data_IF_172906150129
#
_entry.id   IF_172906150129
#
_cell.length_a   1.000
_cell.length_b   1.000
_cell.length_c   1.000
_cell.angle_alpha   90.00
_cell.angle_beta   90.00
_cell.angle_gamma   90.00
#
_symmetry.space_group_name_H-M   'P 1'
#
loop_
_entity.id
_entity.type
_entity.pdbx_description
1 polymer ?
#
# COMPACT_ATOMS: atom_id res chain seq x y z
N UNK A 1 -18.23 -55.13 -79.02
CA UNK A 1 -18.47 -53.57 -78.19
C UNK A 1 -17.90 -53.63 -76.99
N UNK A 2 -17.18 -54.67 -76.76
CA UNK A 2 -16.48 -54.75 -75.39
C UNK A 2 -15.26 -53.64 -75.26
N UNK A 3 -14.57 -53.89 -75.89
CA UNK A 3 -13.48 -53.18 -76.19
C UNK A 3 -13.15 -51.67 -76.49
N UNK A 4 -14.51 -51.59 -76.75
CA UNK A 4 -15.07 -49.34 -77.11
C UNK A 4 -14.75 -49.29 -75.71
N UNK A 5 -15.50 -50.06 -74.75
CA UNK A 5 -15.63 -49.16 -73.43
C UNK A 5 -14.54 -49.60 -72.15
N UNK A 6 -13.76 -50.53 -73.01
CA UNK A 6 -12.44 -50.89 -71.84
C UNK A 6 -11.84 -49.90 -72.07
N UNK A 7 -10.88 -49.40 -73.65
CA UNK A 7 -10.73 -48.38 -74.08
C UNK A 7 -10.86 -46.83 -73.47
N UNK A 8 -12.18 -46.74 -73.23
CA UNK A 8 -12.83 -45.29 -72.74
C UNK A 8 -12.53 -45.31 -71.56
N UNK A 9 -12.65 -46.38 -70.97
CA UNK A 9 -12.53 -46.55 -69.13
C UNK A 9 -10.92 -46.37 -68.72
N UNK A 10 -9.79 -46.76 -69.62
CA UNK A 10 -8.94 -46.64 -69.35
C UNK A 10 -8.26 -45.09 -69.71
N UNK A 11 -8.59 -44.51 -70.80
CA UNK A 11 -8.31 -43.08 -71.16
C UNK A 11 -9.33 -42.30 -69.79
N UNK A 12 -10.00 -42.50 -69.23
CA UNK A 12 -10.80 -41.09 -68.16
C UNK A 12 -9.92 -41.89 -67.26
N UNK A 13 -9.03 -43.42 -66.79
CA UNK A 13 -8.23 -42.91 -65.41
C UNK A 13 -7.01 -42.51 -66.12
N UNK A 14 -6.32 -42.62 -67.19
CA UNK A 14 -4.85 -41.92 -67.21
C UNK A 14 -5.20 -40.18 -67.31
N UNK A 15 -6.60 -40.22 -67.48
CA UNK A 15 -6.86 -38.44 -67.15
C UNK A 15 -6.95 -37.69 -66.48
N UNK A 16 -7.78 -38.71 -65.81
CA UNK A 16 -7.84 -38.62 -63.78
C UNK A 16 -6.63 -38.82 -63.60
N UNK A 17 -5.32 -39.73 -63.63
CA UNK A 17 -3.93 -39.41 -62.89
C UNK A 17 -3.32 -38.59 -63.27
N UNK A 18 -3.40 -37.82 -64.48
CA UNK A 18 -3.14 -36.75 -65.33
C UNK A 18 -3.53 -35.50 -64.24
N UNK A 19 -4.82 -35.32 -64.02
CA UNK A 19 -5.28 -34.57 -63.49
C UNK A 19 -5.03 -34.02 -62.09
N UNK A 20 -4.65 -35.06 -61.18
CA UNK A 20 -3.75 -35.59 -60.00
C UNK A 20 -2.08 -34.92 -60.03
N UNK A 21 -1.95 -34.46 -60.92
CA UNK A 21 -0.47 -33.77 -60.57
C UNK A 21 -0.08 -32.33 -60.82
N UNK A 22 -1.35 -31.69 -61.34
CA UNK A 22 -1.27 -30.15 -61.28
C UNK A 22 -1.20 -29.53 -59.92
N UNK A 23 -0.45 -30.25 -58.72
CA UNK A 23 -0.61 -29.72 -57.33
C UNK A 23 -0.44 -27.69 -58.18
N UNK A 24 -1.08 -26.41 -57.72
CA UNK A 24 -0.92 -24.98 -57.48
C UNK A 24 0.56 -25.02 -56.74
N UNK A 25 1.72 -24.74 -57.00
CA UNK A 25 2.53 -23.82 -56.34
C UNK A 25 2.18 -23.05 -55.06
N UNK A 26 2.46 -23.98 -53.97
CA UNK A 26 2.26 -23.10 -52.86
C UNK A 26 2.63 -21.86 -52.65
N UNK A 27 1.53 -21.05 -51.79
CA UNK A 27 1.98 -19.72 -51.64
C UNK A 27 3.57 -19.53 -50.81
N UNK A 28 4.48 -18.71 -51.45
CA UNK A 28 5.67 -18.50 -50.50
C UNK A 28 5.38 -18.29 -49.25
N UNK A 29 5.75 -18.80 -48.55
CA UNK A 29 5.65 -18.31 -46.82
C UNK A 29 5.68 -17.10 -46.57
N UNK A 30 5.06 -16.48 -45.87
CA UNK A 30 5.36 -15.07 -45.40
C UNK A 30 6.64 -14.60 -44.73
N UNK A 31 7.40 -13.39 -45.71
CA UNK A 31 8.51 -13.34 -44.82
C UNK A 31 8.16 -12.92 -43.12
N UNK A 32 9.62 -13.79 -42.95
CA UNK A 32 9.82 -13.82 -41.53
C UNK A 32 9.82 -12.22 -40.60
N UNK A 33 8.96 -11.85 -38.93
CA UNK A 33 9.69 -11.10 -38.92
C UNK A 33 11.32 -10.33 -38.99
N UNK A 34 10.72 -8.89 -39.44
CA UNK A 34 12.55 -8.25 -38.86
C UNK A 34 12.90 -8.89 -37.99
N UNK A 35 14.16 -9.14 -37.43
CA UNK A 35 14.89 -8.90 -36.48
C UNK A 35 14.57 -7.71 -35.34
N UNK A 36 15.33 -8.66 -33.82
CA UNK A 36 14.63 -7.95 -33.07
C UNK A 36 16.01 -6.65 -33.35
N UNK A 37 15.50 -5.29 -32.95
CA UNK A 37 16.45 -4.27 -33.08
C UNK A 37 18.09 -4.33 -32.10
N UNK A 38 19.13 -3.87 -32.43
CA UNK A 38 20.31 -3.93 -31.95
C UNK A 38 20.26 -3.59 -31.00
N UNK A 39 21.12 -3.81 -29.55
CA UNK A 39 21.04 -3.14 -28.56
C UNK A 39 21.78 -1.39 -28.64
N UNK A 40 20.91 -0.65 -28.09
CA UNK A 40 21.67 0.59 -28.12
C UNK A 40 22.76 0.74 -27.76
N UNK A 41 23.09 1.55 -28.30
CA UNK A 41 25.14 2.06 -28.01
C UNK A 41 25.20 2.51 -26.84
N UNK A 42 26.43 2.50 -26.07
CA UNK A 42 26.81 2.34 -24.62
C UNK A 42 26.45 4.41 -24.65
N UNK A 43 25.93 4.81 -23.57
CA UNK A 43 25.58 6.49 -23.28
C UNK A 43 26.98 6.64 -23.46
N UNK A 44 27.00 8.27 -23.75
CA UNK A 44 27.98 9.29 -24.07
C UNK A 44 28.40 9.31 -22.93
N UNK A 45 29.63 9.91 -22.48
CA UNK A 45 30.67 10.29 -21.08
C UNK A 45 29.78 11.44 -20.77
N UNK A 46 29.54 11.25 -19.56
CA UNK A 46 28.69 12.32 -18.63
C UNK A 46 29.84 13.77 -18.79
N UNK A 47 28.92 14.84 -19.29
CA UNK A 47 29.43 16.07 -19.44
C UNK A 47 29.51 16.61 -17.70
N UNK A 48 30.97 17.49 -18.03
CA UNK A 48 31.84 17.87 -17.18
C UNK A 48 30.91 18.73 -16.01
N UNK A 49 31.59 18.21 -14.95
CA UNK A 49 30.12 19.23 -13.56
C UNK A 49 29.90 20.01 -14.00
N UNK A 50 28.68 20.64 -13.36
CA UNK A 50 28.80 22.31 -13.60
C UNK A 50 29.52 23.10 -12.62
N UNK A 51 29.53 24.08 -12.81
CA UNK A 51 30.40 25.48 -12.10
C UNK A 51 29.42 25.17 -10.57
N UNK A 52 30.35 25.10 -9.33
CA UNK A 52 30.07 25.09 -8.20
C UNK A 52 28.96 26.38 -8.44
N UNK A 53 27.88 26.44 -6.86
CA UNK A 53 26.87 27.28 -7.06
C UNK A 53 27.49 28.16 -6.18
N UNK A 54 26.89 29.28 -6.27
CA UNK A 54 27.29 30.46 -5.34
C UNK A 54 26.88 30.11 -3.66
N UNK A 55 28.18 30.55 -3.00
CA UNK A 55 28.42 29.67 -1.62
C UNK A 55 26.57 30.80 -1.16
N UNK A 56 26.32 29.64 -0.36
CA UNK A 56 24.53 30.24 0.27
C UNK A 56 25.32 31.52 0.56
N UNK A 57 23.89 32.12 0.74
CA UNK A 57 23.87 33.37 2.05
C UNK A 57 24.73 32.89 3.19
N UNK A 58 25.38 33.54 3.59
CA UNK A 58 26.13 33.41 5.63
C UNK A 58 24.80 33.44 6.14
N UNK A 59 24.42 32.04 6.48
CA UNK A 59 23.38 31.82 7.30
C UNK A 59 23.62 32.82 8.64
N UNK A 60 22.53 33.17 9.90
CA UNK A 60 22.41 33.94 10.55
C UNK A 60 23.28 33.79 11.78
N UNK A 61 24.31 34.27 12.11
CA UNK A 61 25.30 33.58 13.05
C UNK A 61 24.48 33.46 14.48
N UNK A 62 23.43 32.22 14.58
CA UNK A 62 23.19 31.53 16.21
C UNK A 62 24.83 32.36 16.96
N UNK A 63 24.15 32.96 17.99
CA UNK A 63 25.85 32.89 18.77
C UNK A 63 26.05 30.93 19.29
N UNK A 64 27.50 30.90 18.45
CA UNK A 64 27.97 29.25 18.97
C UNK A 64 27.93 28.52 19.90
N UNK A 65 27.56 29.44 21.06
CA UNK A 65 27.21 28.80 22.73
C UNK A 65 25.65 28.29 22.54
N UNK A 66 24.74 28.28 21.49
CA UNK A 66 23.52 28.00 21.81
C UNK A 66 22.91 26.89 20.93
N UNK A 67 24.47 25.81 20.13
CA UNK A 67 23.96 25.26 19.24
C UNK A 67 24.24 23.96 19.82
N UNK A 68 23.85 23.04 19.97
CA UNK A 68 23.83 21.53 20.64
C UNK A 68 23.89 20.60 19.95
N UNK A 69 25.30 20.64 18.40
CA UNK A 69 25.57 19.53 17.64
C UNK A 69 25.27 18.66 18.39
N UNK A 70 26.48 18.38 19.84
CA UNK A 70 27.13 17.19 20.31
C UNK A 70 25.76 16.47 20.70
N UNK A 71 24.45 17.05 21.01
CA UNK A 71 23.58 16.35 21.69
C UNK A 71 22.80 14.78 20.79
N UNK A 72 23.20 15.37 19.57
CA UNK A 72 22.51 14.77 18.11
C UNK A 72 23.94 14.20 17.81
N UNK A 73 24.63 14.70 17.37
CA UNK A 73 26.10 14.50 16.66
C UNK A 73 27.26 13.93 17.38
N UNK A 74 26.73 13.37 18.28
CA UNK A 74 28.28 12.95 19.27
C UNK A 74 28.02 11.11 19.48
N UNK A 75 29.06 10.53 19.59
CA UNK A 75 29.19 9.28 18.94
C UNK A 75 28.27 8.60 20.28
N UNK A 76 26.91 8.83 20.79
CA UNK A 76 26.50 8.24 22.00
C UNK A 76 25.64 7.11 20.90
N UNK A 77 25.53 6.17 22.07
CA UNK A 77 24.27 5.15 21.56
C UNK A 77 22.98 5.20 21.29
N UNK A 78 23.02 6.26 21.53
CA UNK A 78 21.42 6.90 21.70
C UNK A 78 21.00 6.76 20.60
N UNK A 79 21.48 8.47 19.42
CA UNK A 79 21.49 8.22 18.20
C UNK A 79 21.53 7.36 17.28
N UNK A 80 22.90 6.63 17.33
CA UNK A 80 22.83 5.44 17.01
C UNK A 80 22.46 4.64 16.99
N UNK A 81 21.82 4.07 18.28
CA UNK A 81 20.50 3.44 18.37
C UNK A 81 19.23 3.27 17.35
N UNK A 82 19.00 4.39 17.96
CA UNK A 82 17.68 5.14 16.57
C UNK A 82 17.78 5.57 15.74
N UNK A 83 19.15 5.68 14.92
CA UNK A 83 19.26 5.34 13.51
C UNK A 83 19.05 4.06 13.16
N UNK A 84 20.03 3.18 13.93
CA UNK A 84 19.80 1.51 13.61
C UNK A 84 18.46 1.01 13.66
N UNK A 85 17.93 1.32 14.35
CA UNK A 85 16.38 0.68 14.62
C UNK A 85 15.57 1.09 13.78
N UNK A 86 15.71 2.61 13.22
CA UNK A 86 14.81 3.42 11.89
C UNK A 86 15.54 2.34 10.53
N UNK A 87 16.88 2.09 10.73
CA UNK A 87 17.03 0.94 9.23
C UNK A 87 16.39 0.13 8.82
N UNK A 88 16.12 -0.72 10.02
CA UNK A 88 15.60 -1.51 10.49
C UNK A 88 14.06 -1.65 10.10
N UNK A 89 13.67 -0.79 9.73
CA UNK A 89 12.54 -0.22 9.78
C UNK A 89 11.77 -0.40 8.32
N UNK A 90 10.50 -0.53 7.90
CA UNK A 90 9.72 -0.19 6.91
C UNK A 90 9.98 1.31 6.13
N UNK A 91 9.82 2.24 7.82
CA UNK A 91 9.98 3.54 6.72
C UNK A 91 11.68 3.51 6.10
N UNK A 92 12.78 2.77 6.86
CA UNK A 92 14.17 3.04 6.51
C UNK A 92 14.55 2.75 5.58
N UNK A 93 13.60 1.21 4.92
CA UNK A 93 14.29 0.45 4.33
C UNK A 93 13.30 -0.19 3.30
N UNK A 94 11.63 0.18 3.32
CA UNK A 94 10.69 0.06 2.85
C UNK A 94 11.25 -0.09 1.09
N UNK A 95 10.53 -0.72 0.43
CA UNK A 95 10.75 -0.72 -1.15
C UNK A 95 9.59 0.48 -1.87
N UNK A 96 8.76 0.92 -0.92
CA UNK A 96 8.05 1.35 -1.57
C UNK A 96 7.97 3.05 -1.60
N UNK A 97 9.11 3.61 -1.17
CA UNK A 97 9.81 4.47 -1.79
C UNK A 97 10.20 4.61 -2.98
N UNK A 98 11.03 3.84 -3.64
CA UNK A 98 11.28 3.69 -4.95
C UNK A 98 9.98 2.84 -6.19
N UNK A 99 8.89 2.38 -5.68
CA UNK A 99 8.19 2.49 -6.20
C UNK A 99 7.03 3.28 -6.72
N UNK A 100 6.91 4.15 -5.07
CA UNK A 100 5.85 5.30 -5.32
C UNK A 100 6.30 6.57 -4.92
N UNK A 101 7.40 6.95 -4.35
CA UNK A 101 7.51 7.97 -3.59
C UNK A 101 8.39 9.14 -5.46
N UNK A 102 8.62 8.37 -6.49
CA UNK A 102 8.28 9.34 -7.45
C UNK A 102 7.20 9.73 -8.37
N UNK A 103 5.79 9.30 -8.02
CA UNK A 103 4.90 9.46 -8.28
C UNK A 103 3.91 10.34 -7.98
N UNK A 104 2.99 11.34 -8.89
CA UNK A 104 2.23 12.17 -8.21
C UNK A 104 1.12 11.63 -7.57
N UNK A 105 0.97 12.23 -6.73
CA UNK A 105 -0.22 11.31 -5.98
C UNK A 105 -0.09 10.44 -4.92
N UNK A 106 1.53 10.07 -5.00
CA UNK A 106 1.73 9.01 -4.13
C UNK A 106 2.81 9.42 -3.37
N UNK A 107 3.62 10.60 -3.71
CA UNK A 107 4.67 10.91 -3.07
C UNK A 107 4.97 11.55 -1.48
N UNK A 108 3.63 12.14 -1.09
CA UNK A 108 3.41 12.86 -0.19
C UNK A 108 3.29 11.62 1.11
N UNK A 109 2.60 10.15 0.87
CA UNK A 109 3.18 9.19 2.06
C UNK A 109 4.60 8.48 1.56
N UNK A 110 5.03 8.13 0.47
CA UNK A 110 6.13 7.70 -0.22
C UNK A 110 6.94 8.28 -0.18
N UNK A 111 7.28 9.48 0.14
CA UNK A 111 8.58 10.42 0.04
C UNK A 111 8.47 10.92 1.24
N UNK A 112 9.85 10.67 1.79
CA UNK A 112 10.30 11.81 3.27
C UNK A 112 10.67 13.26 2.67
N UNK A 113 11.05 13.61 1.49
CA UNK A 113 11.36 15.33 0.74
C UNK A 113 9.99 15.64 0.68
N UNK A 114 9.01 14.87 0.02
CA UNK A 114 7.62 15.17 -0.43
C UNK A 114 6.60 15.42 0.82
N UNK A 115 6.79 14.19 1.66
CA UNK A 115 5.46 14.95 2.89
C UNK A 115 5.79 16.37 3.77
N UNK A 116 7.72 16.53 3.62
CA UNK A 116 7.88 18.25 4.67
C UNK A 116 7.29 18.83 3.61
N UNK A 117 7.38 18.56 2.42
CA UNK A 117 6.37 19.79 1.74
C UNK A 117 5.31 19.76 1.95
N UNK A 118 4.34 18.96 1.58
CA UNK A 118 3.22 18.16 2.16
C UNK A 118 2.72 19.11 3.55
N UNK A 119 3.27 18.67 4.61
CA UNK A 119 3.15 19.59 5.88
C UNK A 119 3.48 20.62 5.64
N UNK A 120 4.37 21.20 4.95
CA UNK A 120 4.87 23.16 5.34
C UNK A 120 3.66 23.79 4.24
N UNK A 121 2.98 23.24 3.59
CA UNK A 121 1.67 23.93 1.93
C UNK A 121 0.50 23.30 2.53
N UNK A 122 0.20 22.20 4.09
CA UNK A 122 -1.16 21.79 4.27
C UNK A 122 -1.55 21.74 2.91
N UNK A 123 -0.97 20.47 2.22
CA UNK A 123 -1.45 19.84 0.95
C UNK A 123 -2.51 18.13 1.18
N UNK A 124 -3.27 18.10 0.65
CA UNK A 124 -3.55 16.99 0.91
C UNK A 124 -2.41 15.92 0.32
N UNK A 125 -2.39 14.69 0.70
CA UNK A 125 -1.30 13.28 -0.04
C UNK A 125 -1.71 13.31 -1.32
N UNK A 126 -2.81 13.51 -1.84
CA UNK A 126 -3.47 13.13 -3.23
C UNK A 126 -3.14 14.60 -4.08
N UNK A 127 -2.98 15.33 -3.80
CA UNK A 127 -2.37 16.81 -4.27
C UNK A 127 -0.79 17.00 -4.06
N UNK A 128 -0.51 16.23 -4.01
CA UNK A 128 1.36 16.21 -3.65
C UNK A 128 2.07 15.70 -5.38
N UNK A 129 2.71 16.62 -5.56
CA UNK A 129 3.38 16.10 -7.08
C UNK A 129 4.65 15.45 -6.19
N UNK A 130 5.26 14.62 -7.01
CA UNK A 130 6.45 14.19 -6.84
C UNK A 130 7.75 15.25 -7.06
N UNK A 131 8.71 15.15 -5.88
CA UNK A 131 9.66 16.03 -6.28
C UNK A 131 10.52 15.94 -7.52
N UNK A 132 10.68 16.59 -7.70
CA UNK A 132 12.47 16.59 -9.15
C UNK A 132 13.49 15.85 -8.29
N UNK A 133 13.79 14.88 -8.38
CA UNK A 133 14.62 14.03 -8.01
C UNK A 133 14.82 12.40 -8.00
N UNK A 134 15.37 11.85 -6.78
CA UNK A 134 15.31 10.89 -6.12
C UNK A 134 14.34 10.67 -4.89
N UNK A 135 13.01 10.34 -5.07
CA UNK A 135 12.50 9.74 -4.17
C UNK A 135 13.22 9.53 -2.35
N UNK A 136 13.07 10.06 -1.07
CA UNK A 136 13.88 9.45 -0.43
C UNK A 136 12.95 8.73 1.05
N UNK A 137 13.40 7.67 1.45
CA UNK A 137 12.60 7.12 2.45
C UNK A 137 11.98 7.87 3.84
N UNK A 138 11.30 7.58 4.24
CA UNK A 138 10.45 8.58 5.75
C UNK A 138 12.51 8.66 6.32
N UNK A 139 12.94 9.78 6.48
CA UNK A 139 13.97 9.93 7.50
C UNK A 139 13.44 10.35 8.55
N UNK A 140 14.75 10.92 9.40
CA UNK A 140 14.89 11.93 10.59
C UNK A 140 13.95 13.19 10.71
N UNK A 141 14.19 13.91 9.75
CA UNK A 141 13.32 15.14 9.25
C UNK A 141 12.12 15.09 8.63
N UNK A 142 11.23 13.76 8.20
CA UNK A 142 10.28 13.70 8.24
C UNK A 142 9.65 13.65 8.94
N UNK A 143 9.75 13.19 10.08
CA UNK A 143 8.92 13.18 11.41
C UNK A 143 9.34 14.58 12.51
N UNK A 144 10.74 14.76 12.63
CA UNK A 144 11.41 15.81 13.58
C UNK A 144 11.91 16.97 12.66
N UNK A 145 11.31 18.36 13.65
CA UNK A 145 12.16 19.55 13.36
C UNK A 145 13.80 20.00 13.05
N UNK A 146 14.19 18.60 12.43
CA UNK A 146 15.75 18.66 12.80
C UNK A 146 16.13 19.85 11.90
N UNK A 147 17.18 20.70 12.00
CA UNK A 147 17.96 21.35 11.86
C UNK A 147 17.20 22.86 11.42
N UNK A 148 15.57 22.80 12.29
CA UNK A 148 14.93 24.36 12.24
C UNK A 148 15.35 25.48 13.12
N UNK A 149 15.63 24.82 14.65
CA UNK A 149 16.36 25.80 15.76
C UNK A 149 17.64 25.32 15.80
N UNK A 150 18.17 24.24 15.83
CA UNK A 150 19.42 23.65 16.07
C UNK A 150 19.68 23.63 17.25
N UNK A 151 18.32 23.77 17.99
CA UNK A 151 18.68 23.51 19.56
C UNK A 151 17.89 22.04 19.89
N UNK A 152 17.50 21.73 20.98
CA UNK A 152 16.83 20.21 21.61
C UNK A 152 15.46 20.40 21.46
N UNK A 153 15.01 21.78 20.91
CA UNK A 153 13.60 21.63 20.25
C UNK A 153 13.58 21.28 18.67
N UNK A 154 14.48 20.79 17.98
CA UNK A 154 14.52 19.72 16.52
C UNK A 154 14.09 18.65 16.84
N UNK A 155 13.99 17.91 18.10
CA UNK A 155 13.38 17.05 17.85
C UNK A 155 11.88 16.90 18.42
N UNK A 156 11.23 17.94 18.50
CA UNK A 156 9.72 18.20 18.07
C UNK A 156 9.49 17.46 16.82
N UNK A 157 7.72 16.89 16.67
CA UNK A 157 6.93 16.33 15.73
C UNK A 157 7.20 17.63 14.59
N UNK A 158 7.11 17.15 13.81
CA UNK A 158 6.82 18.44 12.46
C UNK A 158 5.15 18.67 12.55
N UNK A 159 4.43 18.08 12.91
CA UNK A 159 3.46 18.20 13.15
C UNK A 159 2.81 17.35 13.81
N UNK A 160 1.55 17.84 14.85
CA UNK A 160 0.95 17.66 15.82
C UNK A 160 -0.90 18.00 15.68
N UNK A 161 -0.74 18.33 14.52
CA UNK A 161 -2.72 18.74 14.40
C UNK A 161 -3.28 17.43 13.61
N UNK A 162 -4.38 17.94 14.13
CA UNK A 162 -5.43 16.64 13.70
C UNK A 162 -5.62 16.61 12.59
N UNK A 163 -5.73 15.38 11.89
CA UNK A 163 -5.90 15.25 10.55
C UNK A 163 -6.64 14.79 9.53
N UNK A 164 -7.15 15.66 8.69
CA UNK A 164 -8.18 15.71 8.11
C UNK A 164 -8.27 14.17 7.24
N UNK A 165 -9.21 13.13 7.12
CA UNK A 165 -9.13 12.05 6.15
C UNK A 165 -9.64 12.37 5.08
N UNK A 166 -9.05 12.91 4.24
CA UNK A 166 -9.65 12.88 2.65
C UNK A 166 -10.41 11.63 1.90
N UNK A 167 -10.34 11.16 2.21
CA UNK A 167 -11.18 9.99 1.50
C UNK A 167 -12.42 9.71 1.94
N UNK A 168 -12.79 10.97 3.47
CA UNK A 168 -14.11 10.29 3.74
C UNK A 168 -14.54 12.04 3.52
N UNK A 169 -16.24 12.51 3.64
CA UNK A 169 -16.86 13.31 3.98
C UNK A 169 -16.04 14.48 4.93
N UNK A 170 -16.26 15.96 4.18
CA UNK A 170 -15.63 16.73 5.06
C UNK A 170 -15.98 17.14 6.18
N UNK A 171 -14.91 16.89 6.79
CA UNK A 171 -14.79 17.46 8.33
C UNK A 171 -14.89 16.25 9.15
N UNK A 172 -14.24 14.67 8.61
CA UNK A 172 -14.08 14.04 9.37
C UNK A 172 -13.01 13.63 9.58
N UNK A 173 -12.22 13.43 11.21
CA UNK A 173 -11.24 13.83 11.49
C UNK A 173 -10.52 12.68 11.70
N UNK A 174 -9.06 12.10 12.25
CA UNK A 174 -8.59 11.87 13.17
C UNK A 174 -7.63 12.62 14.41
N UNK A 175 -7.47 12.82 15.61
CA UNK A 175 -7.26 13.16 16.22
C UNK A 175 -6.45 12.66 17.78
N UNK A 176 -5.44 11.99 17.08
CA UNK A 176 -5.09 10.46 17.93
C UNK A 176 -3.60 11.41 18.66
N UNK A 177 -3.43 12.69 18.92
CA UNK A 177 -2.19 13.36 19.56
C UNK A 177 -0.72 13.16 18.86
N UNK A 178 0.37 12.85 19.43
CA UNK A 178 0.87 12.94 18.37
C UNK A 178 1.62 11.62 17.63
N UNK A 179 0.21 10.76 17.72
CA UNK A 179 -0.65 10.14 16.32
C UNK A 179 -0.57 10.04 14.97
N UNK A 180 -1.06 11.72 15.03
CA UNK A 180 -1.31 12.68 14.33
C UNK A 180 -0.28 12.43 13.14
N UNK A 181 0.70 12.81 13.24
CA UNK A 181 1.91 12.20 12.52
C UNK A 181 2.10 11.47 11.62
N UNK A 182 1.54 10.21 12.45
CA UNK A 182 1.67 8.79 11.65
C UNK A 182 0.14 8.44 10.51
N UNK A 183 -1.06 9.43 11.33
CA UNK A 183 -1.93 9.42 10.28
C UNK A 183 -1.85 10.20 9.48
N UNK A 184 -1.26 11.25 9.04
CA UNK A 184 -0.74 11.79 7.74
C UNK A 184 -1.02 10.71 6.60
N UNK A 185 0.34 9.93 6.75
CA UNK A 185 0.21 8.58 5.83
C UNK A 185 -0.52 7.24 6.43
N UNK A 186 -0.99 7.10 7.24
CA UNK A 186 -1.45 5.57 7.76
C UNK A 186 -3.07 6.04 7.94
N UNK A 187 -4.00 6.23 6.90
CA UNK A 187 -5.37 6.82 6.41
C UNK A 187 -5.80 5.94 4.90
N UNK A 188 -6.93 5.97 4.88
CA UNK A 188 -7.25 5.12 3.76
C UNK A 188 -7.83 6.63 2.23
N UNK A 189 -6.82 6.20 1.32
CA UNK A 189 -6.90 6.99 0.32
C UNK A 189 -8.11 7.02 -0.62
N UNK A 190 -9.15 6.01 -0.38
CA UNK A 190 -10.17 5.54 -0.97
C UNK A 190 -11.21 5.10 0.08
N UNK A 191 -12.52 5.17 -0.59
CA UNK A 191 -14.04 4.44 0.58
C UNK A 191 -14.24 3.53 -1.15
N UNK A 192 -14.72 2.15 -0.44
CA UNK A 192 -15.71 1.80 -1.43
C UNK A 192 -16.54 2.28 -1.85
N UNK A 193 -16.78 1.93 -3.37
CA UNK A 193 -17.51 2.68 -4.25
C UNK A 193 -18.90 2.20 -3.56
N UNK A 194 -19.59 3.08 -4.61
CA UNK A 194 -21.50 2.69 -4.59
C UNK A 194 -21.70 1.64 -5.37
N UNK A 195 -22.71 0.66 -5.21
CA UNK A 195 -23.15 0.07 -6.35
C UNK A 195 -24.00 0.48 -7.57
N UNK A 196 -23.41 0.13 -8.20
CA UNK A 196 -24.30 0.83 -10.17
C UNK A 196 -25.67 0.26 -9.68
N UNK A 197 -26.52 0.77 -11.14
CA UNK A 197 -27.93 0.48 -11.51
C UNK A 197 -28.47 -1.34 -10.94
N UNK A 198 -27.58 -2.17 -11.44
CA UNK A 198 -27.65 -3.19 -11.26
C UNK A 198 -27.41 -4.27 -10.10
N UNK A 199 -26.48 -3.42 -9.05
CA UNK A 199 -26.65 -3.58 -7.89
C UNK A 199 -25.12 -4.36 -7.57
N UNK A 200 -24.22 -4.16 -8.68
CA UNK A 200 -22.55 -4.95 -8.51
C UNK A 200 -21.60 -3.38 -8.14
N UNK A 201 -20.69 -3.87 -8.01
CA UNK A 201 -19.47 -3.11 -7.44
C UNK A 201 -18.16 -3.85 -8.17
N UNK A 202 -18.05 -2.45 -8.70
CA UNK A 202 -16.65 -3.18 -9.94
C UNK A 202 -15.50 -3.37 -9.01
N UNK A 203 -14.41 -4.33 -9.13
CA UNK A 203 -13.28 -4.58 -8.40
C UNK A 203 -12.50 -4.26 -9.46
N UNK A 204 -11.77 -3.02 -9.32
CA UNK A 204 -11.11 -2.46 -11.14
C UNK A 204 -9.63 -2.91 -10.96
N UNK A 205 -8.97 -4.25 -9.93
CA UNK A 205 -7.35 -4.04 -10.18
C UNK A 205 -7.37 -4.90 -9.14
N UNK A 206 -6.03 -6.03 -9.11
CA UNK A 206 -5.70 -6.72 -8.10
C UNK A 206 -5.04 -6.48 -6.97
N UNK A 207 -5.11 -4.42 -6.88
CA UNK A 207 -4.89 -3.73 -5.29
C UNK A 207 -6.06 -3.28 -4.87
N UNK A 208 -7.25 -3.78 -5.39
CA UNK A 208 -8.50 -3.68 -4.90
C UNK A 208 -8.50 -3.17 -3.66
N UNK A 209 -8.41 -1.97 -2.57
CA UNK A 209 -8.80 -1.96 -1.20
C UNK A 209 -8.79 -0.74 -0.69
N UNK A 210 -8.61 0.14 0.29
CA UNK A 210 -8.68 1.33 1.04
C UNK A 210 -6.96 2.18 0.69
N UNK A 211 -5.86 1.14 0.59
CA UNK A 211 -4.85 1.63 0.15
C UNK A 211 -4.14 1.79 0.98
N UNK A 212 -3.10 0.87 1.51
CA UNK A 212 -1.81 0.64 2.31
C UNK A 212 -1.87 1.44 3.61
N UNK A 213 -2.92 1.31 4.76
CA UNK A 213 -2.59 1.81 5.80
C UNK A 213 -3.90 2.46 6.23
N UNK A 214 -4.64 1.85 6.38
CA UNK A 214 -5.95 2.70 6.84
C UNK A 214 -6.26 2.92 8.55
N UNK A 215 -5.34 2.60 8.99
CA UNK A 215 -5.38 2.51 10.68
C UNK A 215 -6.24 3.37 10.80
N UNK A 216 -6.20 4.77 10.79
CA UNK A 216 -6.81 6.04 10.99
C UNK A 216 -8.24 5.67 11.23
N UNK A 217 -8.81 5.32 9.94
CA UNK A 217 -10.05 4.51 10.15
C UNK A 217 -10.64 3.49 10.73
N UNK A 218 -9.68 2.42 10.42
CA UNK A 218 -9.97 1.11 11.52
C UNK A 218 -10.66 1.82 13.25
N UNK A 219 -9.08 2.85 13.56
CA UNK A 219 -9.21 3.00 15.44
C UNK A 219 -10.74 3.81 15.03
N UNK A 220 -11.21 4.72 14.16
CA UNK A 220 -12.63 5.35 14.39
C UNK A 220 -13.66 4.57 14.07
N UNK A 221 -13.37 3.44 13.45
CA UNK A 221 -14.66 2.04 13.03
C UNK A 221 -15.38 2.56 12.29
N UNK A 222 -14.71 3.23 10.86
CA UNK A 222 -14.87 3.75 9.75
C UNK A 222 -14.16 3.18 8.34
N UNK A 223 -15.28 2.99 6.99
CA UNK A 223 -14.53 2.65 5.94
C UNK A 223 -14.22 1.33 5.66
N UNK A 224 -14.87 -0.08 6.53
CA UNK A 224 -15.65 -0.73 5.77
C UNK A 224 -16.49 -1.30 4.80
N UNK A 225 -16.66 -2.09 4.46
CA UNK A 225 -17.75 -2.10 3.70
C UNK A 225 -19.04 -2.76 4.07
N UNK A 226 -20.34 -2.07 3.45
CA UNK A 226 -21.50 -2.86 4.25
C UNK A 226 -22.17 -1.88 4.87
N UNK A 227 -23.56 -2.28 5.44
CA UNK A 227 -24.24 -1.13 6.70
C UNK A 227 -23.44 -2.13 7.97
N UNK A 228 -22.04 -1.78 8.09
CA UNK A 228 -22.14 -1.88 9.61
C UNK A 228 -21.39 -0.48 10.37
N UNK A 229 -22.32 -0.55 11.34
CA UNK A 229 -22.51 0.63 12.38
C UNK A 229 -20.74 0.84 13.23
N UNK A 230 -19.83 1.27 13.05
CA UNK A 230 -18.04 1.07 13.63
C UNK A 230 -18.61 2.38 15.06
N UNK A 231 -17.86 2.13 15.77
CA UNK A 231 -17.57 3.58 16.57
C UNK A 231 -15.82 3.66 16.89
N UNK A 232 -15.30 4.67 17.68
CA UNK A 232 -13.86 4.54 17.78
C UNK A 232 -13.85 3.31 19.11
N UNK A 233 -12.47 3.13 18.77
CA UNK A 233 -11.96 2.19 19.57
C UNK A 233 -11.27 2.70 20.66
N UNK A 234 -11.79 1.87 22.37
CA UNK A 234 -11.09 2.11 23.07
C UNK A 234 -9.57 2.29 23.19
N UNK A 235 -8.77 2.25 22.47
CA UNK A 235 -7.00 2.51 22.34
C UNK A 235 -7.53 3.51 21.58
N UNK A 236 -8.34 4.39 20.67
CA UNK A 236 -8.06 5.33 20.14
C UNK A 236 -8.80 6.84 21.18
N UNK A 237 -9.54 6.27 22.35
CA UNK A 237 -10.83 7.06 22.97
C UNK A 237 -9.74 6.89 24.58
N UNK A 238 -8.85 6.06 24.79
CA UNK A 238 -8.42 6.11 25.43
C UNK A 238 -6.90 6.07 26.27
N UNK A 239 -5.83 6.23 25.12
CA UNK A 239 -4.35 5.89 24.89
C UNK A 239 -4.27 6.95 24.55
N UNK A 240 -3.47 7.76 25.17
CA UNK A 240 -2.79 9.45 24.93
C UNK A 240 -1.61 9.00 23.72
N UNK A 241 -1.48 9.93 22.55
CA UNK A 241 -0.60 9.93 21.46
C UNK A 241 -0.11 8.69 20.86
N UNK A 242 -2.21 8.02 20.91
CA UNK A 242 -2.32 6.59 20.12
C UNK A 242 -1.34 6.08 19.39
N UNK A 243 -0.89 6.12 18.20
CA UNK A 243 0.16 5.11 17.25
C UNK A 243 1.22 5.19 18.13
N UNK A 244 1.75 6.30 18.42
CA UNK A 244 2.95 6.74 19.33
C UNK A 244 3.27 5.36 21.05
N UNK A 245 1.88 5.26 21.46
CA UNK A 245 2.13 4.68 22.46
C UNK A 245 2.47 3.35 22.69
N UNK A 246 1.91 2.64 21.61
CA UNK A 246 1.93 1.33 20.83
C UNK A 246 3.60 1.02 19.83
N UNK A 247 4.22 1.71 18.83
CA UNK A 247 4.61 1.43 18.12
C UNK A 247 6.36 2.37 18.58
N UNK A 248 6.10 3.44 19.41
CA UNK A 248 7.35 3.68 19.92
C UNK A 248 7.61 3.60 21.49
N UNK A 249 7.38 2.31 21.59
CA UNK A 249 7.48 1.79 23.37
C UNK A 249 9.27 2.68 23.20
N UNK A 250 9.46 3.23 24.42
CA UNK A 250 10.68 3.60 25.01
C UNK A 250 11.56 4.16 24.03
N UNK A 251 10.62 4.98 22.48
CA UNK A 251 11.35 5.60 21.56
C UNK A 251 12.27 4.88 20.67
N UNK A 252 11.21 3.02 20.27
CA UNK A 252 12.15 2.37 19.51
C UNK A 252 11.70 2.60 18.22
N UNK A 253 12.69 2.98 17.34
CA UNK A 253 12.16 3.26 15.84
C UNK A 253 12.24 2.18 15.31
N UNK A 254 12.03 1.13 15.40
CA UNK A 254 12.23 0.18 14.50
C UNK A 254 9.83 0.05 14.18
N UNK A 255 9.38 1.01 14.83
CA UNK A 255 7.80 1.05 14.91
C UNK A 255 7.22 -0.59 14.94
N UNK A 256 8.38 -1.36 15.26
CA UNK A 256 7.27 -2.36 16.01
C UNK A 256 6.74 -2.30 17.41
N UNK A 257 5.44 -2.82 16.96
CA UNK A 257 4.58 -3.02 19.08
C UNK A 257 5.43 -3.80 19.92
N UNK A 258 5.17 -2.94 21.33
CA UNK A 258 6.02 -4.09 22.05
C UNK A 258 5.00 -4.68 22.97
N UNK A 259 4.81 -5.58 23.82
CA UNK A 259 3.47 -6.13 24.22
C UNK A 259 3.71 -5.29 25.61
N UNK A 260 4.83 -5.14 26.12
CA UNK A 260 5.19 -3.82 27.18
C UNK A 260 4.15 -2.42 27.50
N UNK A 261 4.00 -1.76 26.29
CA UNK A 261 2.62 -0.98 25.79
C UNK A 261 1.45 -1.39 26.53
N UNK A 262 0.44 -2.25 26.25
CA UNK A 262 -0.55 -3.36 26.57
C UNK A 262 -0.28 -3.61 27.98
N UNK A 263 0.57 -4.04 28.94
CA UNK A 263 0.54 -3.92 30.25
C UNK A 263 0.28 -2.75 31.11
N UNK A 264 0.27 -1.73 30.83
CA UNK A 264 0.15 -0.95 31.52
C UNK A 264 -1.56 -0.49 31.22
N UNK A 265 -2.12 -1.27 30.76
CA UNK A 265 -3.53 -1.22 31.29
C UNK A 265 -4.45 -3.00 31.02
N UNK A 266 -3.89 -3.41 30.48
CA UNK A 266 -3.84 -4.97 30.54
C UNK A 266 -2.89 -6.17 31.15
N UNK A 267 -2.84 -5.64 32.72
CA UNK A 267 -1.71 -6.32 33.85
C UNK A 267 -1.70 -8.05 33.80
N UNK A 268 -0.63 -8.54 33.47
CA UNK A 268 -0.75 -9.52 33.48
C UNK A 268 -0.74 -10.37 31.46
N UNK A 269 -0.39 -9.33 30.56
CA UNK A 269 -0.65 -9.82 29.32
C UNK A 269 0.92 -9.92 29.06
N UNK A 270 0.77 -11.16 28.62
CA UNK A 270 2.52 -11.89 28.14
C UNK A 270 2.71 -11.63 26.55
N UNK A 271 1.72 -11.77 26.05
CA UNK A 271 1.55 -11.78 24.43
C UNK A 271 0.71 -10.96 23.58
N UNK A 272 0.63 -10.78 22.55
CA UNK A 272 -0.17 -10.00 21.70
C UNK A 272 -1.78 -10.65 21.71
N UNK A 273 -1.62 -12.21 21.56
CA UNK A 273 -2.97 -12.96 21.87
C UNK A 273 -3.25 -13.62 23.22
N UNK A 274 -3.06 -13.08 24.05
CA UNK A 274 -3.53 -13.57 25.47
C UNK A 274 -4.99 -13.39 25.73
N UNK A 275 -5.85 -12.44 24.96
CA UNK A 275 -6.59 -12.78 25.02
C UNK A 275 -7.92 -13.26 24.01
N UNK A 276 -6.84 -13.97 23.13
CA UNK A 276 -7.24 -14.77 22.03
C UNK A 276 -8.10 -14.15 20.71
N UNK A 277 -7.90 -13.17 20.80
CA UNK A 277 -8.66 -11.81 19.56
C UNK A 277 -7.77 -12.34 18.37
N UNK A 278 -6.07 -11.91 18.33
CA UNK A 278 -5.99 -12.37 17.41
C UNK A 278 -5.87 -13.55 16.40
N UNK A 279 -6.17 -14.87 17.47
CA UNK A 279 -6.26 -16.12 16.70
C UNK A 279 -8.15 -16.00 16.32
N UNK A 280 -8.77 -15.46 16.94
CA UNK A 280 -10.15 -15.57 16.46
C UNK A 280 -10.28 -14.90 15.35
N UNK A 281 -9.41 -13.49 15.01
CA UNK A 281 -9.83 -12.77 13.91
C UNK A 281 -9.11 -13.94 12.44
N UNK A 282 -7.96 -14.18 13.01
CA UNK A 282 -7.22 -15.09 11.41
C UNK A 282 -7.84 -16.44 11.20
N UNK A 283 -9.12 -16.86 12.08
CA UNK A 283 -9.43 -17.74 11.56
C UNK A 283 -10.64 -17.54 10.94
N UNK A 284 -11.38 -16.33 11.27
CA UNK A 284 -12.55 -15.85 10.62
C UNK A 284 -12.01 -15.24 9.31
N UNK A 285 -10.97 -14.78 9.53
CA UNK A 285 -10.01 -14.03 7.81
C UNK A 285 -9.78 -15.69 6.55
N UNK A 286 -9.49 -16.52 7.56
CA UNK A 286 -9.04 -18.36 6.91
C UNK A 286 -10.62 -18.40 6.49
N UNK A 287 -12.01 -18.49 7.50
CA UNK A 287 -13.06 -19.18 6.30
C UNK A 287 -13.67 -17.82 5.57
N UNK A 288 -13.30 -16.74 5.64
CA UNK A 288 -13.88 -15.60 4.75
C UNK A 288 -12.97 -15.87 3.46
N UNK A 289 -11.50 -15.69 3.27
CA UNK A 289 -10.98 -15.83 2.28
C UNK A 289 -11.57 -17.62 1.45
N UNK A 290 -11.41 -18.72 2.17
CA UNK A 290 -11.96 -19.94 1.32
C UNK A 290 -13.60 -19.65 0.77
N UNK A 291 -13.98 -19.13 1.17
CA UNK A 291 -15.78 -18.74 0.76
C UNK A 291 -15.51 -17.51 -0.12
N UNK A 292 -14.51 -16.60 -0.57
CA UNK A 292 -14.23 -15.53 -1.62
C UNK A 292 -13.60 -16.08 -2.46
N UNK A 293 -12.72 -17.33 -2.39
CA UNK A 293 -12.11 -18.40 -3.43
C UNK A 293 -13.02 -19.27 -4.22
N UNK A 294 -13.83 -19.62 -3.60
CA UNK A 294 -14.67 -20.39 -3.93
C UNK A 294 -15.81 -19.84 -4.48
N UNK A 295 -16.28 -18.42 -4.26
CA UNK A 295 -16.71 -17.43 -5.59
C UNK A 295 -15.91 -16.81 -7.02
N UNK A 296 -14.69 -17.32 -6.72
CA UNK A 296 -13.72 -16.81 -7.91
C UNK A 296 -13.40 -14.98 -7.56
N UNK A 297 -13.41 -14.78 -6.64
CA UNK A 297 -13.11 -13.21 -6.19
C UNK A 297 -11.49 -13.00 -5.46
N UNK A 298 -11.22 -13.90 -5.08
CA UNK A 298 -10.24 -14.15 -4.25
C UNK A 298 -8.96 -15.18 -4.84
N UNK A 299 -7.97 -15.13 -5.57
CA UNK A 299 -7.14 -15.62 -6.18
C UNK A 299 -6.06 -16.65 -4.72
N UNK A 300 -6.07 -18.02 -4.63
CA UNK A 300 -5.79 -18.49 -3.85
C UNK A 300 -4.25 -18.52 -3.20
N UNK A 301 -3.82 -18.69 -4.64
CA UNK A 301 -2.33 -18.72 -4.54
C UNK A 301 -1.60 -17.36 -4.09
N UNK A 302 -2.24 -16.18 -5.04
CA UNK A 302 -1.88 -14.72 -4.11
C UNK A 302 -2.09 -14.37 -3.37
N UNK A 303 -3.57 -14.34 -2.82
CA UNK A 303 -4.55 -13.54 -2.24
C UNK A 303 -4.97 -12.52 -2.42
N UNK A 304 -5.00 -12.21 -3.86
CA UNK A 304 -5.07 -10.98 -4.66
C UNK A 304 -6.56 -11.06 -4.73
N UNK A 305 -7.20 -9.97 -5.15
CA UNK A 305 -8.74 -9.64 -5.79
C UNK A 305 -8.54 -10.04 -7.65
N UNK A 306 -9.40 -10.79 -7.37
CA UNK A 306 -10.03 -11.04 -9.06
C UNK A 306 -10.95 -9.91 -9.31
N UNK A 307 -10.35 -9.14 -10.88
CA UNK A 307 -10.83 -8.11 -11.23
C UNK A 307 -12.61 -8.19 -11.93
N UNK A 308 -13.24 -7.93 -11.31
CA UNK A 308 -14.87 -8.22 -12.37
C UNK A 308 -15.84 -7.35 -11.68
N UNK A 309 -17.05 -7.23 -12.09
CA UNK A 309 -18.52 -7.02 -10.94
C UNK A 309 -18.59 -8.60 -10.63
N UNK A 310 -19.31 -7.78 -8.97
CA UNK A 310 -19.98 -8.32 -8.46
C UNK A 310 -20.96 -8.17 -7.48
N UNK A 311 -21.43 -8.57 -6.80
CA UNK A 311 -22.78 -8.56 -6.02
C UNK A 311 -22.28 -7.51 -5.03
N UNK A 312 -22.88 -6.07 -4.92
CA UNK A 312 -22.84 -5.06 -3.72
C UNK A 312 -22.33 -6.11 -2.75
N UNK A 313 -22.81 -7.20 -1.89
CA UNK A 313 -22.24 -7.58 -0.31
C UNK A 313 -21.34 -8.70 -0.66
N UNK A 314 -21.27 -9.22 -2.17
CA UNK A 314 -19.95 -10.04 -1.78
C UNK A 314 -18.60 -9.34 -2.51
N UNK A 315 -18.98 -8.22 -2.62
CA UNK A 315 -17.79 -6.78 -2.77
C UNK A 315 -17.60 -6.42 -1.43
N UNK A 316 -18.71 -6.20 -1.12
CA UNK A 316 -18.36 -5.64 0.33
C UNK A 316 -17.43 -6.57 1.39
N UNK A 317 -17.97 -7.90 1.10
CA UNK A 317 -16.93 -8.81 2.05
C UNK A 317 -15.72 -8.50 1.46
N UNK A 318 -15.37 -8.70 0.46
CA UNK A 318 -14.02 -9.21 -0.06
C UNK A 318 -13.00 -7.24 0.26
N UNK A 319 -14.07 -6.50 0.09
CA UNK A 319 -13.05 -5.01 0.70
C UNK A 319 -13.21 -5.25 2.09
N UNK A 320 -13.25 -5.89 2.74
CA UNK A 320 -13.39 -5.74 4.50
C UNK A 320 -12.46 -6.82 4.59
N UNK A 321 -11.87 -7.99 3.96
CA UNK A 321 -10.98 -9.24 4.06
C UNK A 321 -9.87 -8.35 3.40
N UNK A 322 -9.56 -7.25 2.56
CA UNK A 322 -8.61 -6.81 1.92
C UNK A 322 -8.09 -5.51 3.61
N UNK A 323 -8.90 -4.93 3.34
CA UNK A 323 -9.19 -4.01 4.15
C UNK A 323 -8.53 -4.32 6.21
N UNK A 324 -8.63 -5.53 6.65
CA UNK A 324 -8.52 -6.44 7.60
C UNK A 324 -6.67 -6.99 7.72
N UNK A 325 -6.89 -8.01 6.65
CA UNK A 325 -6.05 -8.86 6.22
C UNK A 325 -4.57 -8.40 5.92
N UNK A 326 -4.81 -7.28 5.22
CA UNK A 326 -3.53 -6.85 4.43
C UNK A 326 -3.64 -5.18 4.18
N UNK A 327 -4.59 -4.43 5.20
CA UNK A 327 -3.94 -3.09 5.37
C UNK A 327 -4.18 -2.41 6.44
N UNK A 328 -4.68 -2.83 7.53
CA UNK A 328 -4.81 -2.58 8.61
C UNK A 328 -3.81 -3.49 9.75
N UNK A 329 -3.92 -5.02 9.41
CA UNK A 329 -2.59 -5.77 9.49
C UNK A 329 -2.68 -6.43 11.72
N UNK A 330 -3.36 -5.25 11.94
CA UNK A 330 -3.84 -5.18 13.75
C UNK A 330 -3.94 -6.93 14.21
N UNK A 331 -4.58 -7.07 12.82
CA UNK A 331 -5.49 -8.77 13.54
C UNK A 331 -6.88 -8.37 14.81
N UNK A 332 -6.97 -7.25 14.70
CA UNK A 332 -7.97 -6.81 15.40
C UNK A 332 -7.56 -6.23 16.54
N UNK A 333 -6.52 -5.92 16.73
CA UNK A 333 -6.15 -4.81 18.04
C UNK A 333 -6.58 -3.74 17.69
N UNK A 334 -6.01 -2.90 16.41
CA UNK A 334 -6.63 -1.13 16.58
C UNK A 334 -8.22 -0.89 16.70
N UNK A 335 -9.28 -1.87 16.76
CA UNK A 335 -10.38 -1.93 17.37
C UNK A 335 -11.33 -3.68 16.90
N UNK A 336 -11.11 -4.11 18.04
CA UNK A 336 -11.90 -5.29 18.21
C UNK A 336 -13.33 -5.59 17.70
N UNK A 337 -14.27 -4.53 18.36
CA UNK A 337 -15.86 -4.87 17.97
C UNK A 337 -15.55 -4.75 16.17
N UNK A 338 -15.35 -3.58 15.78
CA UNK A 338 -15.40 -3.14 14.49
C UNK A 338 -14.58 -4.59 13.30
N UNK A 339 -13.87 -4.67 14.12
CA UNK A 339 -12.98 -5.51 13.06
C UNK A 339 -13.97 -7.43 12.76
N UNK A 340 -14.28 -7.62 14.21
CA UNK A 340 -15.52 -8.47 14.26
C UNK A 340 -17.01 -7.69 13.33
N UNK A 341 -17.40 -6.99 13.88
CA UNK A 341 -18.55 -6.76 12.89
C UNK A 341 -18.14 -6.96 11.63
N UNK A 342 -17.44 -6.33 10.90
CA UNK A 342 -16.66 -6.28 9.61
C UNK A 342 -16.88 -7.69 9.25
N UNK A 343 -16.19 -8.73 9.95
CA UNK A 343 -16.07 -9.95 9.49
C UNK A 343 -17.43 -11.00 9.50
N UNK A 344 -17.88 -10.89 10.54
CA UNK A 344 -19.38 -11.57 10.75
C UNK A 344 -20.29 -11.08 9.76
N UNK A 345 -20.19 -9.71 9.74
CA UNK A 345 -21.41 -9.27 8.18
C UNK A 345 -20.74 -9.42 6.95
N UNK A 346 -19.90 -9.85 6.93
CA UNK A 346 -18.74 -10.39 5.52
C UNK A 346 -19.32 -12.47 5.36
N UNK A 347 -18.78 -12.82 6.23
CA UNK A 347 -19.23 -14.35 6.29
C UNK A 347 -20.63 -14.61 5.77
N UNK A 348 -21.71 -13.82 6.66
CA UNK A 348 -23.09 -13.99 6.30
C UNK A 348 -23.43 -13.28 4.98
N UNK A 349 -23.00 -12.19 4.51
CA UNK A 349 -22.87 -12.06 2.99
C UNK A 349 -22.41 -13.30 2.06
N UNK A 350 -21.65 -13.45 2.40
CA UNK A 350 -20.70 -15.20 1.49
C UNK A 350 -21.64 -16.26 1.68
N UNK A 351 -22.87 -16.53 2.65
CA UNK A 351 -23.57 -17.75 2.96
C UNK A 351 -22.22 -18.30 3.79
N UNK A 352 -21.62 -17.95 4.66
CA UNK A 352 -21.07 -18.56 5.55
C UNK A 352 -21.15 -18.19 7.55
N UNK A 353 -20.85 -18.48 7.92
CA UNK A 353 -21.10 -17.99 9.95
C UNK A 353 -22.16 -18.71 10.40
N UNK A 354 -22.82 -20.21 10.32
CA UNK A 354 -22.91 -21.18 11.44
C UNK A 354 -22.80 -21.80 12.21
#
# INVERSE_FOLDING_TARGET
MKHKFLLVGLLLLVAMALAACAGGAGEQGEQGPPGPAGPAGPAGPAGPAGPEGPAGADGMAAEMGDLTCTECHDSSTLITGKRTAWQTSLHGSGEATAYAGGRDGCAGCHSGGSFKEMVASGMLPDDVAATAGEATHQDCRTCHQIHVTWTGADWALTTEDPVALYAFEEGTTFDGGKGNLCGLCHQPRRQIAEADADGNIEVSSTHWGPHHGPQTAMLLGIGGGGEVEGSPAAHYSMVGDTCVACHLVEGNHTFAPDVAACQECHSGMETFDDTGLQTEVEEKLTELAELLVAKGMLEEETDEPVVGFYPAAEAQALWNYIFIKHEDESRGVHNPNYTRALLESSLVALGGGQ
#
